data_IF_734310842393
#
_entry.id   IF_734310842393
#
_cell.length_a   1.000
_cell.length_b   1.000
_cell.length_c   1.000
_cell.angle_alpha   90.00
_cell.angle_beta   90.00
_cell.angle_gamma   90.00
#
_symmetry.space_group_name_H-M   'P 1'
#
loop_
_entity.id
_entity.type
_entity.pdbx_description
1 polymer ?
#
# COMPACT_ATOMS: atom_id res chain seq x y z
N UNK A 1 -25.90 -9.71 -10.77
CA UNK A 1 -25.73 -8.08 -10.22
C UNK A 1 -24.57 -7.86 -10.63
N UNK A 2 -23.59 -7.20 -11.84
CA UNK A 2 -22.37 -7.16 -11.92
C UNK A 2 -21.65 -6.22 -10.09
N UNK A 3 -20.45 -7.02 -10.05
CA UNK A 3 -20.14 -6.22 -8.72
C UNK A 3 -19.32 -5.02 -9.22
N UNK A 4 -19.82 -4.47 -7.67
CA UNK A 4 -19.20 -3.00 -7.58
C UNK A 4 -17.61 -3.00 -6.62
N UNK A 5 -16.68 -2.33 -7.39
CA UNK A 5 -15.22 -2.07 -7.02
C UNK A 5 -14.71 -0.61 -7.04
N UNK A 6 -13.97 -0.28 -6.04
CA UNK A 6 -13.56 0.92 -5.58
C UNK A 6 -12.52 1.44 -6.05
N UNK A 7 -12.36 2.72 -6.92
CA UNK A 7 -10.64 2.89 -7.05
C UNK A 7 -10.54 4.42 -6.46
N UNK A 8 -9.41 3.76 -5.77
CA UNK A 8 -8.57 5.15 -4.89
C UNK A 8 -7.25 5.18 -5.23
N UNK A 9 -6.30 6.44 -4.96
CA UNK A 9 -5.02 6.66 -5.23
C UNK A 9 -4.27 7.18 -4.18
N UNK A 10 -2.81 6.56 -3.93
CA UNK A 10 -2.21 7.18 -2.53
C UNK A 10 -1.81 8.52 -3.06
N UNK A 11 -1.50 9.47 -2.33
CA UNK A 11 -0.96 10.56 -2.48
C UNK A 11 0.47 10.56 -2.47
N UNK A 12 1.23 9.86 -2.43
CA UNK A 12 2.52 9.67 -2.22
C UNK A 12 3.04 9.90 -3.76
N UNK A 13 1.94 9.96 -4.84
CA UNK A 13 3.01 10.44 -5.95
C UNK A 13 2.76 12.18 -6.34
N UNK A 14 1.96 12.89 -5.41
CA UNK A 14 1.95 14.24 -5.40
C UNK A 14 3.24 14.66 -4.02
N UNK A 15 3.43 13.95 -3.08
CA UNK A 15 4.31 14.29 -2.18
C UNK A 15 4.49 12.98 -1.31
N UNK A 16 6.28 13.34 -1.48
CA UNK A 16 6.58 11.94 -1.03
C UNK A 16 7.00 11.88 0.58
N UNK A 17 6.23 11.17 1.29
CA UNK A 17 5.90 10.93 2.58
C UNK A 17 7.78 10.10 3.51
N UNK A 18 8.44 9.40 1.99
CA UNK A 18 9.91 8.82 2.73
C UNK A 18 10.92 10.00 2.64
N UNK A 19 10.55 11.05 1.22
CA UNK A 19 11.39 12.19 1.17
C UNK A 19 10.47 13.31 0.81
N UNK A 20 10.18 14.43 2.12
CA UNK A 20 9.07 15.12 1.81
C UNK A 20 9.88 16.19 1.32
N UNK A 21 11.00 16.28 0.63
CA UNK A 21 12.02 17.12 -0.46
C UNK A 21 11.02 17.14 -1.67
N UNK A 22 10.75 15.92 -2.05
CA UNK A 22 10.10 15.45 -3.24
C UNK A 22 8.54 16.22 -3.55
N UNK A 23 7.88 16.98 -3.88
CA UNK A 23 6.54 17.47 -3.92
C UNK A 23 6.12 18.13 -2.18
N UNK A 24 7.35 18.63 -1.36
CA UNK A 24 6.92 19.21 0.07
C UNK A 24 5.51 20.01 -0.02
N UNK A 25 6.03 21.22 -1.30
CA UNK A 25 4.77 22.36 -1.29
C UNK A 25 3.86 22.24 -1.91
N UNK A 26 4.06 20.86 -2.07
CA UNK A 26 2.17 20.58 -2.70
C UNK A 26 1.04 20.45 -1.72
N UNK A 27 0.04 21.48 -1.87
CA UNK A 27 -1.26 21.98 -0.83
C UNK A 27 -1.97 20.45 -0.86
N UNK A 28 -2.72 19.71 0.29
CA UNK A 28 -3.15 19.10 0.47
C UNK A 28 -4.23 19.02 -0.42
N UNK A 29 -5.17 20.31 -1.06
CA UNK A 29 -6.30 20.63 -1.61
C UNK A 29 -5.56 20.41 -3.30
N UNK A 30 -4.66 20.58 -3.88
CA UNK A 30 -4.30 20.21 -5.39
C UNK A 30 -4.41 18.27 -5.31
N UNK A 31 -3.81 17.68 -4.33
CA UNK A 31 -3.76 16.28 -4.02
C UNK A 31 -5.86 15.55 -4.47
N UNK A 32 -6.56 16.70 -3.24
CA UNK A 32 -7.82 16.07 -3.66
C UNK A 32 -8.08 16.26 -4.66
N UNK A 33 -8.01 18.05 -5.36
CA UNK A 33 -8.35 18.20 -6.67
C UNK A 33 -8.27 17.04 -7.82
N UNK A 34 -6.83 16.69 -7.84
CA UNK A 34 -6.12 16.51 -9.13
C UNK A 34 -6.81 14.82 -8.64
N UNK A 35 -7.19 14.14 -7.56
CA UNK A 35 -7.30 12.74 -7.53
C UNK A 35 -8.91 12.71 -8.17
N UNK A 36 -10.05 14.04 -7.63
CA UNK A 36 -11.39 13.60 -8.12
C UNK A 36 -10.78 13.67 -9.75
N UNK A 37 -10.30 14.99 -10.05
CA UNK A 37 -10.15 15.06 -11.57
C UNK A 37 -9.73 14.18 -12.46
N UNK A 38 -9.03 12.98 -11.77
CA UNK A 38 -8.08 11.72 -13.32
C UNK A 38 -9.46 10.80 -12.68
N UNK A 39 -10.51 11.21 -11.75
CA UNK A 39 -11.95 9.99 -11.79
C UNK A 39 -11.93 9.74 -10.45
N UNK A 40 -10.63 9.27 -9.49
CA UNK A 40 -10.56 8.46 -8.79
C UNK A 40 -11.70 8.93 -7.74
N UNK A 41 -12.31 7.55 -6.84
CA UNK A 41 -13.70 8.03 -5.76
C UNK A 41 -12.71 7.94 -4.47
N UNK A 42 -11.70 7.97 -3.99
CA UNK A 42 -10.87 7.83 -2.42
C UNK A 42 -9.17 8.05 -2.98
N UNK A 43 -9.23 8.60 -1.91
CA UNK A 43 -7.58 8.48 -1.77
C UNK A 43 -7.10 8.28 -0.66
N UNK A 44 -5.78 7.75 0.10
CA UNK A 44 -4.92 7.43 0.88
C UNK A 44 -4.67 8.63 1.81
N UNK A 45 -4.23 8.11 3.28
CA UNK A 45 -4.27 8.87 4.16
C UNK A 45 -2.85 9.08 3.90
N UNK A 46 -2.02 10.13 3.46
CA UNK A 46 -0.69 10.41 3.34
C UNK A 46 0.02 11.22 4.38
N UNK A 47 1.41 11.29 4.54
CA UNK A 47 1.83 12.33 5.46
C UNK A 47 1.44 13.72 5.90
N UNK A 48 0.74 14.29 4.47
CA UNK A 48 0.94 15.75 4.68
C UNK A 48 -0.85 16.07 5.00
N UNK A 49 -1.66 14.61 5.35
CA UNK A 49 -2.95 15.16 5.73
C UNK A 49 -2.89 15.19 6.84
N UNK A 50 -3.99 16.34 7.35
CA UNK A 50 -4.20 16.88 9.06
C UNK A 50 -4.51 15.37 9.15
N UNK A 51 -4.15 15.38 10.57
CA UNK A 51 -4.07 14.17 11.71
C UNK A 51 -5.65 14.69 12.39
N UNK A 52 -6.15 16.03 12.76
CA UNK A 52 -7.42 16.04 13.28
C UNK A 52 -8.34 15.41 12.47
N UNK A 53 -9.72 14.21 13.08
CA UNK A 53 -10.49 13.61 12.42
C UNK A 53 -11.31 14.45 11.64
N UNK A 54 -11.94 15.69 12.59
CA UNK A 54 -12.30 16.71 11.96
C UNK A 54 -12.48 17.19 10.90
N UNK A 55 -11.28 17.74 10.87
CA UNK A 55 -10.39 18.42 9.51
C UNK A 55 -10.29 17.19 8.01
N UNK A 56 -9.85 16.25 8.57
CA UNK A 56 -9.84 15.26 7.50
C UNK A 56 -11.23 15.08 6.64
N UNK A 57 -12.14 14.54 7.71
CA UNK A 57 -13.52 14.53 7.70
C UNK A 57 -13.94 15.45 6.14
N UNK A 58 -14.15 17.14 6.79
CA UNK A 58 -14.26 18.11 6.33
C UNK A 58 -13.82 18.00 4.91
N UNK A 59 -12.43 17.93 4.61
CA UNK A 59 -11.99 18.25 3.15
C UNK A 59 -12.19 17.14 2.76
N UNK A 60 -12.14 15.41 3.00
CA UNK A 60 -12.30 14.31 2.30
C UNK A 60 -13.97 14.66 1.47
N UNK A 61 -14.79 15.36 2.10
CA UNK A 61 -16.24 15.52 1.97
C UNK A 61 -16.16 16.61 1.06
N UNK A 62 -15.49 17.41 0.96
CA UNK A 62 -15.32 18.79 0.47
C UNK A 62 -14.91 18.13 -1.50
N UNK A 63 -14.29 17.36 -1.13
CA UNK A 63 -13.90 16.97 -2.22
C UNK A 63 -14.56 15.15 -3.27
N UNK A 64 -15.32 15.17 -1.89
CA UNK A 64 -16.16 13.52 -2.66
C UNK A 64 -15.76 12.88 -2.67
N UNK A 65 -14.66 12.45 -2.02
CA UNK A 65 -13.45 11.65 -1.63
C UNK A 65 -14.04 10.58 -0.40
N UNK A 66 -13.46 9.16 -0.76
CA UNK A 66 -13.39 8.36 0.20
C UNK A 66 -11.88 8.44 1.22
N UNK A 67 -11.40 7.63 2.05
CA UNK A 67 -10.35 7.65 2.74
C UNK A 67 -10.23 5.92 3.18
N UNK A 68 -9.94 5.01 2.39
CA UNK A 68 -10.05 3.48 2.20
C UNK A 68 -9.21 3.38 3.34
N UNK A 69 -7.90 3.86 3.57
CA UNK A 69 -7.47 3.57 4.88
C UNK A 69 -6.20 4.35 4.89
N UNK A 70 -5.19 3.99 5.85
CA UNK A 70 -3.98 4.79 5.52
C UNK A 70 -2.67 3.80 6.53
N UNK A 71 -1.44 4.62 5.46
CA UNK A 71 -0.52 3.53 6.21
C UNK A 71 -0.22 3.80 7.71
N UNK A 72 0.85 2.78 8.48
CA UNK A 72 1.21 3.12 9.81
C UNK A 72 2.24 2.29 9.84
N UNK A 73 3.31 3.17 9.78
CA UNK A 73 4.64 2.20 10.23
C UNK A 73 4.95 1.80 11.27
N UNK A 74 4.24 0.55 11.52
CA UNK A 74 4.74 -0.06 13.76
C UNK A 74 6.22 0.16 13.58
N UNK A 75 6.12 -0.30 15.23
CA UNK A 75 7.58 -1.06 16.11
C UNK A 75 7.25 -2.16 16.63
N UNK A 76 6.38 -2.72 16.00
CA UNK A 76 5.96 -4.05 16.98
C UNK A 76 6.80 -5.16 17.53
N UNK A 77 7.28 -5.32 16.25
CA UNK A 77 8.95 -6.19 16.42
C UNK A 77 9.50 -6.05 18.11
N UNK A 78 9.57 -3.75 18.20
CA UNK A 78 11.19 -4.16 19.12
C UNK A 78 10.08 -3.45 20.43
N UNK A 79 8.37 -3.59 20.50
CA UNK A 79 7.68 -2.80 21.35
C UNK A 79 6.88 -3.63 22.16
N UNK A 80 6.27 -4.10 23.12
CA UNK A 80 4.99 -4.77 23.68
C UNK A 80 3.96 -4.48 22.66
N UNK A 81 2.42 -5.42 22.75
CA UNK A 81 1.67 -5.10 22.05
C UNK A 81 0.82 -3.86 23.32
N UNK A 82 0.86 -3.63 23.95
CA UNK A 82 0.41 -2.91 24.50
C UNK A 82 1.19 -1.45 24.44
N UNK A 83 2.16 -1.33 24.00
CA UNK A 83 2.59 -0.11 23.86
C UNK A 83 2.38 0.46 22.60
N UNK A 84 2.25 -0.66 21.49
CA UNK A 84 2.15 -0.51 20.19
C UNK A 84 0.94 -0.27 20.16
N UNK A 85 -0.18 -0.42 20.38
CA UNK A 85 -2.05 -0.38 20.45
C UNK A 85 -2.04 0.84 21.50
N UNK A 86 -1.49 1.48 22.24
CA UNK A 86 -1.58 2.67 22.45
C UNK A 86 -0.98 3.89 21.42
N UNK A 87 -0.09 3.42 21.09
CA UNK A 87 0.10 4.31 19.89
C UNK A 87 -0.44 4.49 18.66
N UNK A 88 -1.15 3.75 18.03
CA UNK A 88 -2.11 2.99 16.79
C UNK A 88 -3.46 3.93 17.64
N UNK A 89 -3.99 4.54 18.19
CA UNK A 89 -5.24 4.92 19.20
C UNK A 89 -5.40 6.32 18.05
N UNK A 90 -4.79 7.27 18.12
CA UNK A 90 -5.04 7.65 17.26
C UNK A 90 -5.31 7.96 15.85
N UNK A 91 -4.39 7.25 15.12
CA UNK A 91 -4.80 6.72 13.62
C UNK A 91 -6.52 5.71 13.58
N UNK A 92 -6.22 4.82 14.60
CA UNK A 92 -7.60 4.20 14.67
C UNK A 92 -8.80 5.11 14.82
N UNK A 93 -8.89 6.18 15.50
CA UNK A 93 -9.84 6.86 15.93
C UNK A 93 -9.74 7.89 15.06
N UNK A 94 -9.14 8.33 13.90
CA UNK A 94 -9.41 9.02 12.55
C UNK A 94 -10.08 8.39 11.72
N UNK A 95 -9.34 7.20 11.54
CA UNK A 95 -9.49 6.09 10.16
C UNK A 95 -11.21 5.57 10.52
N UNK A 96 -11.58 5.24 11.66
CA UNK A 96 -13.37 5.24 12.09
C UNK A 96 -13.61 5.91 11.74
N UNK A 97 -13.82 7.42 12.51
CA UNK A 97 -14.55 8.86 12.05
C UNK A 97 -14.82 8.94 10.56
N UNK A 98 -13.81 8.62 9.68
CA UNK A 98 -13.73 8.95 8.21
C UNK A 98 -14.36 7.68 7.96
N UNK A 99 -15.04 6.15 8.65
CA UNK A 99 -15.62 4.99 7.78
C UNK A 99 -14.09 4.23 6.49
N UNK A 100 -12.74 4.24 7.10
CA UNK A 100 -11.81 3.75 6.49
C UNK A 100 -11.99 2.45 5.93
N UNK A 101 -11.68 1.40 5.36
CA UNK A 101 -11.99 0.18 5.33
C UNK A 101 -11.09 -0.39 5.80
N UNK A 102 -10.12 -0.29 6.06
CA UNK A 102 -8.81 -1.36 6.83
C UNK A 102 -7.55 -0.12 7.46
N UNK A 103 -6.67 -0.82 8.49
CA UNK A 103 -5.79 -0.17 8.72
C UNK A 103 -4.91 -0.94 8.28
N UNK A 104 -3.92 -0.05 7.59
CA UNK A 104 -2.69 -0.34 6.84
C UNK A 104 -1.87 -0.21 7.34
N UNK A 105 -0.82 -1.52 7.71
CA UNK A 105 0.08 -2.15 8.97
C UNK A 105 1.38 -2.40 8.18
N UNK A 106 2.53 -2.05 8.49
CA UNK A 106 3.84 -2.54 8.30
C UNK A 106 4.89 -2.27 9.32
N UNK A 107 5.23 -3.14 10.00
CA UNK A 107 6.59 -3.03 10.79
C UNK A 107 7.68 -2.28 10.37
N UNK A 108 8.08 -1.38 10.61
CA UNK A 108 9.16 -0.70 10.05
C UNK A 108 10.56 -1.08 11.35
N UNK A 109 10.53 -2.07 12.03
CA UNK A 109 11.39 -1.99 13.15
C UNK A 109 12.53 -1.88 12.76
N UNK A 110 13.97 -1.24 12.28
CA UNK A 110 15.34 -1.65 11.80
C UNK A 110 14.95 -1.16 10.23
N UNK A 111 13.86 -0.55 9.52
CA UNK A 111 13.94 -0.30 8.10
C UNK A 111 15.20 0.34 7.91
N UNK A 112 14.94 -0.04 6.30
CA UNK A 112 16.20 0.52 5.63
C UNK A 112 15.69 1.61 4.34
N UNK A 113 13.76 1.94 4.53
CA UNK A 113 13.16 1.98 3.23
C UNK A 113 13.86 3.95 3.05
N UNK A 114 13.77 4.35 4.03
CA UNK A 114 14.39 5.97 3.46
C UNK A 114 16.28 6.18 3.68
N UNK A 115 16.73 4.82 3.97
CA UNK A 115 18.34 5.01 4.10
C UNK A 115 18.98 5.29 2.63
N UNK A 116 19.68 6.25 2.01
CA UNK A 116 20.00 6.45 0.72
C UNK A 116 21.21 5.75 0.16
N UNK A 117 21.94 4.95 1.01
CA UNK A 117 23.17 4.21 0.96
C UNK A 117 23.02 3.19 1.70
N UNK A 118 21.76 2.29 1.64
CA UNK A 118 21.72 1.24 2.25
C UNK A 118 21.13 0.42 0.82
N UNK A 119 21.53 -1.02 0.80
CA UNK A 119 21.80 -2.14 -0.54
C UNK A 119 20.72 -2.75 0.24
N UNK A 120 19.26 -3.03 -0.59
CA UNK A 120 18.13 -3.53 -0.36
C UNK A 120 18.38 -5.47 0.31
N UNK A 121 20.04 -5.59 0.09
CA UNK A 121 20.09 -7.25 0.37
C UNK A 121 20.21 -7.01 2.18
N UNK A 122 20.48 -5.52 2.60
CA UNK A 122 20.97 -5.37 4.17
C UNK A 122 19.94 -4.83 4.65
N UNK A 123 18.45 -5.38 4.75
CA UNK A 123 17.14 -5.35 5.29
C UNK A 123 16.97 -5.85 6.50
N UNK A 124 16.24 -6.00 7.62
CA UNK A 124 16.13 -6.25 8.42
C UNK A 124 15.03 -7.98 8.18
N UNK A 125 15.67 -8.69 9.18
CA UNK A 125 14.84 -10.06 9.01
C UNK A 125 14.62 -11.01 10.42
N UNK A 126 13.71 -11.37 10.33
CA UNK A 126 13.78 -12.25 11.60
C UNK A 126 14.29 -13.48 11.67
N UNK A 127 15.20 -13.80 12.63
CA UNK A 127 15.67 -15.13 13.17
C UNK A 127 14.57 -16.27 13.25
N UNK A 128 15.01 -17.51 12.68
CA UNK A 128 13.53 -18.35 12.83
C UNK A 128 13.64 -18.59 14.46
N UNK A 129 14.00 -18.27 15.04
CA UNK A 129 13.36 -18.22 16.93
C UNK A 129 12.62 -16.96 17.10
N UNK A 130 12.73 -16.18 16.33
CA UNK A 130 11.90 -14.52 16.61
C UNK A 130 10.69 -14.85 15.75
N UNK A 131 10.40 -15.40 14.90
CA UNK A 131 9.29 -15.71 14.20
C UNK A 131 7.73 -16.41 15.16
N UNK A 132 7.79 -17.33 15.73
CA UNK A 132 6.87 -17.26 16.31
C UNK A 132 6.07 -16.09 17.42
N UNK A 133 6.69 -15.76 18.01
CA UNK A 133 6.57 -14.84 18.92
C UNK A 133 6.24 -13.30 18.46
N UNK A 134 6.79 -13.08 17.00
CA UNK A 134 6.09 -12.26 15.93
C UNK A 134 5.00 -12.37 15.42
N UNK A 135 4.67 -13.30 15.09
CA UNK A 135 3.45 -14.09 14.51
C UNK A 135 2.28 -13.75 15.78
N UNK A 136 1.91 -14.10 16.90
CA UNK A 136 1.46 -14.16 17.92
C UNK A 136 1.33 -12.58 18.25
N UNK A 137 2.21 -11.52 18.29
CA UNK A 137 2.13 -10.35 18.15
C UNK A 137 0.86 -9.58 17.28
N UNK A 138 1.30 -10.23 15.95
CA UNK A 138 0.55 -9.30 14.90
C UNK A 138 -0.97 -10.01 14.73
N UNK A 139 -1.26 -11.02 14.90
CA UNK A 139 -2.42 -12.01 15.37
C UNK A 139 -3.31 -11.48 16.42
N UNK A 140 -2.48 -10.71 17.51
CA UNK A 140 -3.66 -10.23 18.43
C UNK A 140 -3.78 -8.70 17.89
N UNK A 141 -2.78 -7.74 17.59
CA UNK A 141 -3.12 -6.90 17.40
C UNK A 141 -4.40 -6.55 15.95
N UNK A 142 -4.16 -7.61 14.86
CA UNK A 142 -5.11 -7.96 14.02
C UNK A 142 -6.76 -8.06 14.24
N UNK A 143 -6.33 -9.26 15.38
CA UNK A 143 -7.63 -9.06 16.36
C UNK A 143 -8.30 -7.80 16.83
N UNK A 144 -7.68 -7.29 17.58
CA UNK A 144 -7.88 -6.19 18.22
C UNK A 144 -8.63 -4.94 17.45
N UNK A 145 -7.68 -4.96 15.98
CA UNK A 145 -8.18 -3.58 15.17
C UNK A 145 -9.50 -4.82 14.38
N UNK A 146 -9.82 -5.82 14.27
CA UNK A 146 -10.85 -6.11 13.90
C UNK A 146 -12.17 -6.10 14.74
N UNK A 147 -11.77 -6.30 16.21
CA UNK A 147 -13.17 -6.02 17.54
C UNK A 147 -13.35 -5.26 17.22
N UNK A 148 -12.60 -3.70 16.94
CA UNK A 148 -13.00 -2.22 16.98
C UNK A 148 -13.46 -1.92 15.42
N UNK A 149 -13.52 -3.19 14.35
CA UNK A 149 -14.47 -2.61 13.59
C UNK A 149 -13.54 -1.71 11.36
N UNK A 150 -12.06 -1.73 12.24
CA UNK A 150 -11.14 -1.72 11.08
C UNK A 150 -9.94 -2.50 11.22
N UNK A 151 -10.30 -3.47 10.48
CA UNK A 151 -9.53 -4.54 10.26
C UNK A 151 -7.98 -4.33 9.83
N UNK A 152 -7.39 -4.86 9.80
CA UNK A 152 -5.75 -4.65 9.53
C UNK A 152 -5.49 -5.55 8.17
N UNK A 153 -4.72 -4.50 7.24
CA UNK A 153 -4.05 -5.08 5.93
C UNK A 153 -3.15 -4.93 6.06
N UNK A 154 -2.18 -6.09 6.53
CA UNK A 154 -0.56 -6.17 6.24
C UNK A 154 -0.02 -5.91 5.23
N UNK A 155 0.85 -4.93 4.77
CA UNK A 155 1.63 -4.19 3.71
C UNK A 155 2.93 -4.93 3.86
N UNK A 156 3.37 -5.80 3.10
CA UNK A 156 4.88 -6.51 2.54
C UNK A 156 5.45 -4.83 2.16
N UNK A 157 6.92 -4.79 2.53
CA UNK A 157 7.28 -3.59 1.85
C UNK A 157 8.55 -3.46 1.78
N UNK A 158 9.37 -2.84 0.48
CA UNK A 158 10.75 -2.91 0.49
C UNK A 158 11.54 -2.17 1.42
N UNK A 159 12.76 -2.71 2.08
CA UNK A 159 13.64 -3.00 2.77
C UNK A 159 13.23 -2.95 4.01
N UNK A 160 11.86 -3.48 4.42
CA UNK A 160 11.07 -4.10 5.70
C UNK A 160 11.56 -5.38 6.42
N UNK A 161 11.17 -5.60 7.62
CA UNK A 161 11.33 -6.89 7.51
C UNK A 161 10.53 -7.79 6.92
N UNK A 162 9.20 -7.62 6.77
CA UNK A 162 8.49 -8.60 5.78
C UNK A 162 8.05 -7.89 4.40
N UNK A 163 9.38 -8.81 3.36
CA UNK A 163 9.60 -8.44 1.84
C UNK A 163 9.02 -9.15 1.15
N UNK A 164 9.98 -10.25 1.25
CA UNK A 164 9.90 -11.18 0.09
C UNK A 164 8.66 -12.30 -0.26
N UNK A 165 8.26 -12.54 -0.89
CA UNK A 165 7.38 -13.84 -1.21
C UNK A 165 7.09 -15.09 -0.12
N UNK A 166 8.55 -15.24 0.66
CA UNK A 166 8.98 -16.70 1.27
C UNK A 166 8.56 -15.29 2.94
N UNK A 167 9.02 -14.19 3.18
CA UNK A 167 8.29 -13.72 4.49
C UNK A 167 7.23 -13.49 4.39
N UNK A 168 6.26 -13.17 3.19
CA UNK A 168 4.63 -13.02 3.28
C UNK A 168 4.08 -14.76 3.53
N UNK A 169 4.33 -15.83 2.72
CA UNK A 169 4.06 -16.85 3.30
C UNK A 169 4.25 -17.03 4.62
N UNK A 170 6.03 -17.23 4.97
CA UNK A 170 5.67 -17.50 6.75
C UNK A 170 5.24 -16.63 7.84
N UNK A 171 4.89 -15.25 7.16
CA UNK A 171 4.13 -14.59 8.20
C UNK A 171 1.90 -15.32 7.93
N UNK A 172 1.73 -15.51 6.93
CA UNK A 172 0.02 -15.80 6.44
C UNK A 172 0.01 -17.15 7.22
N UNK A 173 1.37 -18.27 7.13
CA UNK A 173 0.43 -19.72 7.41
C UNK A 173 0.73 -19.63 9.05
N UNK A 174 1.61 -18.56 9.63
CA UNK A 174 1.74 -18.73 10.83
C UNK A 174 0.63 -17.37 11.88
N UNK A 175 0.04 -16.79 11.12
CA UNK A 175 -1.20 -15.47 11.73
C UNK A 175 -2.84 -16.10 11.25
N UNK A 176 -3.96 -15.82 12.22
CA UNK A 176 -5.15 -16.35 11.57
C UNK A 176 -5.75 -15.62 10.84
N UNK A 177 -7.14 -15.48 10.44
CA UNK A 177 -7.48 -15.20 9.46
C UNK A 177 -7.92 -13.63 9.49
N UNK A 178 -7.99 -13.15 10.63
CA UNK A 178 -7.81 -11.69 11.08
C UNK A 178 -7.03 -11.19 10.66
N UNK A 179 -5.61 -11.78 10.48
CA UNK A 179 -4.11 -10.93 9.49
C UNK A 179 -4.91 -10.98 8.40
N UNK A 180 -5.09 -10.27 7.53
CA UNK A 180 -5.10 -9.75 5.81
C UNK A 180 -4.13 -9.19 5.50
N UNK A 181 -3.46 -9.49 4.68
CA UNK A 181 -2.64 -8.88 3.35
C UNK A 181 -2.90 -7.37 2.33
N UNK A 182 -2.25 -6.85 2.90
CA UNK A 182 -2.65 -5.69 1.26
C UNK A 182 -1.57 -6.89 0.63
N UNK A 183 -2.05 -6.67 -0.82
CA UNK A 183 -1.43 -7.22 -1.66
C UNK A 183 -0.88 -6.31 -2.50
N UNK A 184 0.42 -5.54 -2.54
CA UNK A 184 1.14 -4.96 -3.40
C UNK A 184 1.78 -5.09 -4.78
N UNK A 185 1.32 -5.17 -5.84
CA UNK A 185 1.63 -5.59 -7.27
C UNK A 185 3.23 -5.33 -7.31
N UNK A 186 3.78 -4.21 -7.04
CA UNK A 186 4.98 -3.34 -6.97
C UNK A 186 6.38 -3.78 -6.18
N UNK A 187 5.69 -3.91 -4.98
CA UNK A 187 6.18 -4.28 -3.82
C UNK A 187 7.04 -5.98 -4.03
N UNK A 188 5.72 -6.38 -4.43
CA UNK A 188 6.02 -8.13 -5.13
C UNK A 188 7.21 -8.45 -5.93
N UNK A 189 6.72 -7.58 -7.02
CA UNK A 189 7.42 -7.74 -7.83
C UNK A 189 8.95 -7.35 -8.14
N UNK A 190 9.36 -6.45 -7.24
CA UNK A 190 10.89 -5.63 -6.76
C UNK A 190 11.40 -6.87 -5.56
N UNK A 191 10.84 -6.94 -4.83
CA UNK A 191 11.50 -8.48 -4.09
C UNK A 191 11.60 -9.74 -4.97
N UNK A 192 11.54 -9.50 -6.09
CA UNK A 192 11.32 -10.99 -7.29
C UNK A 192 10.46 -11.39 -7.05
N UNK A 193 9.69 -11.52 -5.93
CA UNK A 193 8.15 -12.96 -6.38
C UNK A 193 7.39 -12.58 -7.46
N UNK A 194 6.52 -13.68 -7.49
CA UNK A 194 5.53 -13.71 -8.29
C UNK A 194 4.08 -13.35 -7.94
N UNK A 195 4.09 -12.44 -8.32
CA UNK A 195 2.87 -11.70 -8.14
C UNK A 195 1.47 -12.21 -8.31
N UNK A 196 1.36 -13.26 -9.57
CA UNK A 196 0.15 -13.86 -9.78
C UNK A 196 -0.03 -15.02 -8.91
N UNK A 197 1.13 -15.61 -9.17
CA UNK A 197 1.04 -17.01 -8.04
C UNK A 197 0.32 -17.00 -6.01
N UNK A 198 1.55 -16.10 -5.75
CA UNK A 198 0.93 -15.36 -4.65
C UNK A 198 -0.43 -14.50 -4.34
N UNK A 199 -1.10 -13.87 -5.40
CA UNK A 199 -2.57 -13.74 -5.12
C UNK A 199 -3.26 -14.81 -5.45
N UNK A 200 -3.45 -15.58 -6.42
CA UNK A 200 -3.78 -16.67 -6.09
C UNK A 200 -3.68 -17.49 -4.83
N UNK A 201 -2.85 -17.68 -4.73
CA UNK A 201 -2.75 -18.45 -2.92
C UNK A 201 -3.33 -17.99 -1.51
N UNK A 202 -3.05 -16.44 -1.75
CA UNK A 202 -3.86 -15.83 -0.90
C UNK A 202 -4.53 -15.06 -0.90
N UNK A 203 -5.68 -15.11 -2.33
CA UNK A 203 -6.93 -13.68 -2.36
C UNK A 203 -7.65 -14.09 -1.38
N UNK A 204 -8.03 -14.88 -0.37
CA UNK A 204 -8.50 -15.23 0.47
C UNK A 204 -8.44 -14.20 1.85
N UNK A 205 -7.45 -13.98 1.96
CA UNK A 205 -6.63 -13.54 2.57
C UNK A 205 -6.43 -11.96 2.90
N UNK A 206 -6.56 -11.12 0.89
CA UNK A 206 -6.78 -9.99 0.33
C UNK A 206 -7.65 -9.11 0.92
N UNK A 207 -7.84 -8.18 1.60
CA UNK A 207 -8.80 -7.42 1.85
C UNK A 207 -8.21 -5.69 1.46
N UNK A 208 -7.07 -5.54 0.65
CA UNK A 208 -6.36 -4.14 0.19
C UNK A 208 -5.49 -4.47 -0.80
N UNK A 209 -5.81 -3.52 -1.53
CA UNK A 209 -5.01 -4.26 -3.29
C UNK A 209 -4.37 -2.52 -3.49
N UNK A 210 -2.92 -2.70 -3.98
CA UNK A 210 -2.20 -2.05 -4.52
C UNK A 210 -1.93 -2.01 -5.43
N UNK A 211 -2.58 -1.37 -6.76
CA UNK A 211 -1.97 -1.48 -8.36
C UNK A 211 -0.55 -0.35 -8.40
N UNK A 212 0.54 -0.78 -8.05
CA UNK A 212 1.61 -0.30 -8.31
C UNK A 212 2.67 -1.00 -9.27
N UNK A 213 2.60 -0.12 -10.21
CA UNK A 213 3.68 -0.99 -12.00
C UNK A 213 5.31 -0.76 -11.56
N UNK A 214 5.67 -1.10 -12.68
CA UNK A 214 7.36 -0.93 -12.37
C UNK A 214 8.26 -0.97 -13.91
N UNK A 215 8.75 -0.40 -14.52
CA UNK A 215 9.36 -0.40 -15.26
C UNK A 215 11.06 -1.28 -15.22
N UNK A 216 10.59 -2.30 -15.92
CA UNK A 216 11.51 -3.55 -16.25
C UNK A 216 12.65 -3.30 -16.30
N UNK A 217 13.23 -2.34 -16.83
CA UNK A 217 14.38 -2.15 -17.35
C UNK A 217 15.44 -1.50 -15.99
N UNK A 218 14.75 -0.63 -15.48
CA UNK A 218 15.05 0.02 -14.48
C UNK A 218 15.08 -0.92 -13.10
N UNK A 219 14.50 -1.83 -12.97
CA UNK A 219 13.91 -3.19 -11.97
C UNK A 219 15.23 -3.85 -12.20
N UNK A 220 15.42 -3.98 -13.19
CA UNK A 220 16.86 -4.88 -13.54
C UNK A 220 17.87 -4.16 -13.32
N UNK A 221 18.46 -2.66 -13.39
CA UNK A 221 19.49 -2.29 -12.80
C UNK A 221 19.72 -1.91 -11.48
N UNK A 222 18.29 -1.74 -10.97
CA UNK A 222 18.19 -1.16 -9.59
C UNK A 222 18.63 -3.13 -8.66
N UNK A 223 18.41 -4.34 -9.23
CA UNK A 223 18.95 -5.64 -8.84
C UNK A 223 20.26 -5.70 -9.05
N UNK A 224 20.85 -4.98 -10.41
CA UNK A 224 22.32 -5.81 -10.98
C UNK A 224 23.32 -4.85 -9.93
N UNK A 225 22.50 -3.00 -9.96
CA UNK A 225 23.81 -2.24 -9.40
C UNK A 225 23.39 -2.85 -7.73
N UNK A 226 22.74 -3.07 -6.92
CA UNK A 226 22.79 -3.54 -5.75
C UNK A 226 22.09 -2.04 -4.80
N UNK A 227 21.36 -1.01 -5.47
CA UNK A 227 20.72 0.29 -5.21
C UNK A 227 20.40 -0.09 -3.94
N UNK A 228 19.91 0.86 -3.62
CA UNK A 228 19.17 1.45 -2.39
C UNK A 228 17.37 1.40 -2.41
N UNK A 229 16.61 1.43 -2.03
CA UNK A 229 15.35 1.24 -2.55
C UNK A 229 15.05 3.11 -2.72
N UNK A 230 15.66 3.75 -1.75
CA UNK A 230 15.33 5.10 -2.11
C UNK A 230 16.05 5.62 -3.39
N UNK A 231 17.33 4.90 -4.08
CA UNK A 231 18.26 5.16 -5.07
C UNK A 231 17.09 4.90 -6.54
N UNK A 232 16.41 3.50 -6.11
CA UNK A 232 15.44 3.00 -6.88
C UNK A 232 14.70 3.50 -7.74
N UNK A 233 13.72 4.20 -6.45
CA UNK A 233 12.51 5.09 -6.80
C UNK A 233 13.12 6.59 -7.17
N UNK A 234 13.93 6.93 -7.40
CA UNK A 234 14.71 8.46 -7.65
C UNK A 234 15.07 8.02 -9.49
N UNK A 235 15.92 6.30 -9.81
CA UNK A 235 15.94 6.14 -11.00
C UNK A 235 14.05 6.04 -11.76
N UNK A 236 13.23 6.28 -11.19
CA UNK A 236 11.55 5.82 -11.86
C UNK A 236 11.43 4.29 -11.96
N UNK A 237 11.54 3.01 -11.10
CA UNK A 237 11.55 1.69 -10.91
C UNK A 237 9.82 1.74 -10.75
N UNK A 238 9.67 2.81 -10.02
CA UNK A 238 7.83 2.58 -9.97
C UNK A 238 7.19 3.72 -10.74
N UNK A 239 5.85 2.71 -11.22
CA UNK A 239 5.11 4.27 -12.04
C UNK A 239 3.47 2.95 -12.01
N UNK A 240 2.95 3.95 -12.49
CA UNK A 240 1.12 3.49 -12.42
C UNK A 240 0.67 2.45 -13.49
N UNK A 241 -0.20 1.61 -13.19
CA UNK A 241 -0.95 0.65 -13.88
C UNK A 241 -1.10 1.42 -15.39
N UNK A 242 -0.61 0.56 -16.23
CA UNK A 242 -0.54 0.51 -17.85
C UNK A 242 0.68 1.81 -18.16
N UNK A 243 1.62 2.24 -17.67
CA UNK A 243 2.42 2.54 -17.69
C UNK A 243 4.55 1.67 -17.36
N UNK A 244 4.07 0.49 -16.70
CA UNK A 244 5.06 -0.24 -16.51
C UNK A 244 4.66 -1.68 -17.23
N UNK A 245 5.45 -2.92 -16.78
CA UNK A 245 5.84 -4.24 -17.13
C UNK A 245 4.21 -5.12 -16.69
N UNK A 246 3.73 -4.61 -15.56
CA UNK A 246 2.24 -5.50 -15.01
C UNK A 246 1.50 -6.16 -15.46
N UNK A 247 0.99 -6.88 -16.24
CA UNK A 247 -0.90 -7.01 -16.79
C UNK A 247 -1.20 -7.91 -15.88
N UNK A 248 -2.48 -6.21 -15.48
CA UNK A 248 -3.67 -6.91 -14.38
C UNK A 248 -4.49 -7.02 -14.88
N UNK A 249 -4.83 -7.88 -16.03
CA UNK A 249 -5.71 -8.41 -16.27
C UNK A 249 -5.94 -9.94 -15.99
N UNK A 250 -5.32 -10.59 -15.83
CA UNK A 250 -5.15 -12.09 -15.39
C UNK A 250 -5.49 -11.91 -13.64
N UNK A 251 -4.79 -10.40 -12.80
CA UNK A 251 -4.73 -9.92 -11.21
C UNK A 251 -6.33 -9.78 -11.36
N UNK A 252 -6.87 -8.95 -11.81
CA UNK A 252 -8.38 -8.62 -11.54
C UNK A 252 -9.63 -10.19 -12.24
N UNK A 253 -9.15 -10.67 -13.04
CA UNK A 253 -9.94 -11.91 -13.26
C UNK A 253 -9.96 -12.68 -12.17
N UNK A 254 -8.43 -12.45 -11.20
CA UNK A 254 -8.39 -13.58 -10.09
C UNK A 254 -9.20 -12.97 -8.98
N UNK A 255 -9.23 -11.74 -8.77
CA UNK A 255 -9.99 -10.66 -7.74
C UNK A 255 -11.42 -11.01 -7.81
N UNK A 256 -12.04 -10.99 -9.20
CA UNK A 256 -13.46 -10.87 -9.58
C UNK A 256 -14.01 -12.49 -9.50
N UNK A 257 -13.27 -13.68 -9.59
CA UNK A 257 -13.78 -14.16 -9.26
C UNK A 257 -14.21 -15.44 -7.79
N UNK A 258 -13.07 -14.51 -7.38
CA UNK A 258 -12.61 -14.54 -5.78
C UNK A 258 -14.15 -13.59 -5.26
N UNK A 259 -14.98 -13.10 -5.64
CA UNK A 259 -15.55 -11.79 -5.07
C UNK A 259 -14.94 -10.90 -4.88
N UNK A 260 -14.05 -9.68 -5.04
CA UNK A 260 -13.55 -9.36 -4.36
C UNK A 260 -14.01 -7.27 -4.80
N UNK A 261 -14.68 -7.01 -3.76
CA UNK A 261 -15.48 -5.49 -3.98
C UNK A 261 -14.62 -4.22 -3.03
N UNK A 262 -13.64 -4.64 -2.56
CA UNK A 262 -12.89 -3.83 -1.89
C UNK A 262 -12.18 -2.33 -2.95
N UNK A 263 -11.24 -2.34 -2.19
CA UNK A 263 -10.41 -0.53 -3.04
C UNK A 263 -9.33 -1.79 -3.91
N UNK A 264 -9.25 -0.99 -5.22
CA UNK A 264 -7.66 -1.13 -5.56
C UNK A 264 -6.89 0.44 -5.71
N UNK A 265 -6.01 0.27 -5.28
CA UNK A 265 -5.58 2.05 -4.78
C UNK A 265 -4.35 1.78 -6.02
N UNK A 266 -4.36 2.76 -6.80
CA UNK A 266 -2.95 3.09 -7.92
C UNK A 266 -1.96 4.16 -6.86
N UNK A 267 -0.72 3.17 -6.64
CA UNK A 267 0.31 3.90 -6.04
C UNK A 267 1.87 3.47 -6.92
N UNK A 268 2.26 4.53 -6.58
CA UNK A 268 3.05 4.98 -7.29
C UNK A 268 4.85 5.84 -6.72
N UNK A 269 5.54 5.49 -6.09
CA UNK A 269 6.37 6.51 -5.28
C UNK A 269 7.55 6.75 -6.79
N UNK A 270 7.25 8.33 -7.39
CA UNK A 270 7.40 8.84 -8.00
C UNK A 270 7.97 10.87 -7.76
N UNK A 271 8.83 10.54 -8.65
CA UNK A 271 9.39 12.21 -8.84
C UNK A 271 8.56 13.33 -9.01
N UNK A 272 7.91 14.31 -8.46
CA UNK A 272 6.45 14.85 -9.13
C UNK A 272 7.21 15.59 -10.27
N UNK A 273 8.30 16.00 -10.37
CA UNK A 273 8.76 17.11 -11.61
C UNK A 273 9.73 16.18 -12.84
N UNK A 274 9.37 15.16 -12.43
CA UNK A 274 9.73 14.13 -13.65
C UNK A 274 8.38 13.51 -14.35
N UNK A 275 7.60 13.08 -13.55
CA UNK A 275 6.72 12.48 -13.85
C UNK A 275 5.14 13.29 -12.98
N UNK A 276 4.45 13.94 -14.20
CA UNK A 276 3.31 14.93 -13.62
C UNK A 276 2.14 14.17 -12.58
N UNK A 277 2.09 14.33 -11.27
CA UNK A 277 1.27 13.19 -10.69
C UNK A 277 -0.20 13.50 -11.48
N UNK A 278 -1.00 14.37 -12.04
CA UNK A 278 -2.37 14.57 -11.69
C UNK A 278 -1.88 13.61 -13.81
N UNK A 279 -1.33 13.63 -14.88
CA UNK A 279 -0.85 12.79 -15.59
C UNK A 279 -0.70 11.59 -15.45
N UNK A 280 -0.04 11.19 -14.74
CA UNK A 280 -0.04 10.07 -14.27
C UNK A 280 -1.07 9.22 -13.89
N UNK A 281 -2.00 9.59 -12.80
CA UNK A 281 -3.39 9.57 -11.56
C UNK A 281 -4.31 9.10 -13.07
N UNK A 282 -4.01 9.76 -14.39
CA UNK A 282 -5.03 9.60 -15.54
C UNK A 282 -4.52 8.19 -16.34
N UNK A 283 -3.37 8.44 -16.38
CA UNK A 283 -2.79 6.96 -16.84
C UNK A 283 -3.36 6.06 -16.05
N UNK A 284 -2.81 5.30 -14.86
CA UNK A 284 -3.34 4.38 -13.93
C UNK A 284 -5.10 4.51 -14.06
N UNK A 285 -5.77 5.19 -13.84
CA UNK A 285 -7.25 5.22 -14.01
C UNK A 285 -7.52 5.05 -14.33
N UNK A 286 -7.41 5.31 -16.36
CA UNK A 286 -7.82 5.11 -17.45
C UNK A 286 -7.80 3.42 -17.73
N UNK A 287 -6.04 3.07 -17.50
CA UNK A 287 -5.97 1.89 -17.61
C UNK A 287 -6.53 0.76 -16.99
N UNK A 288 -7.06 0.91 -15.53
CA UNK A 288 -7.34 0.00 -14.43
C UNK A 288 -9.18 -0.10 -14.85
N UNK A 289 -9.66 0.99 -14.99
CA UNK A 289 -10.89 1.41 -15.46
C UNK A 289 -11.14 0.91 -16.52
N UNK A 290 -10.59 0.55 -17.41
CA UNK A 290 -11.29 -0.39 -18.62
C UNK A 290 -10.77 -1.73 -18.39
N UNK A 291 -9.44 -2.14 -17.91
CA UNK A 291 -9.54 -3.60 -17.59
C UNK A 291 -10.40 -3.83 -16.72
N UNK A 292 -10.75 -3.14 -15.68
CA UNK A 292 -11.89 -3.81 -14.23
C UNK A 292 -14.00 -3.91 -15.14
N UNK A 293 -13.93 -2.96 -15.91
CA UNK A 293 -15.06 -3.19 -17.28
C UNK A 293 -14.90 -4.60 -17.66
N UNK A 294 -13.95 -4.70 -18.59
CA UNK A 294 -13.73 -5.86 -19.57
C UNK A 294 -13.75 -7.11 -19.21
N UNK A 295 -13.34 -7.41 -17.41
CA UNK A 295 -13.62 -8.28 -16.68
C UNK A 295 -14.96 -8.36 -15.80
N UNK A 296 -15.94 -6.95 -16.13
CA UNK A 296 -17.34 -7.08 -15.67
C UNK A 296 -17.61 -6.28 -14.31
N UNK A 297 -16.08 -6.21 -13.59
CA UNK A 297 -16.52 -5.12 -12.27
C UNK A 297 -17.38 -3.83 -12.99
N UNK A 298 -18.55 -3.21 -12.21
CA UNK A 298 -18.68 -1.95 -12.11
C UNK A 298 -17.85 -0.61 -10.91
N UNK A 299 -17.51 0.42 -11.71
CA UNK A 299 -16.75 1.16 -10.62
C UNK A 299 -17.55 2.33 -10.55
#
# INVERSE_FOLDING_TARGET
MPMHINLGIAPIAWSNDDMPELGGDTPIETCLYEAKSAGYSGIELGGKFPRNPGTIKYLINKFNLSLPGGWYGSKLKEKSIEEEWQAMQGQIELLKLVKSSVFIFADVSGSIQGEPSSSLNSRPQLKDNEWKSYCNKITEISKRLSDVGLPMSYHEHMGTIIQSEQDVDRLLDNTYDETSLLFDTGHILFAQGNYESMLKKYVSRVNHVHCKDIRKEILNKALSDDLSFRNSFLEGVFTVPGDGCINYKPLIKTLYNNKYTNWLVVEAEQDPIKANPLEYAKIGFNYLSKTLTEVGYNI
#
